data_IF_858142949276
#
_entry.id   IF_858142949276
#
_cell.length_a   1.000
_cell.length_b   1.000
_cell.length_c   1.000
_cell.angle_alpha   90.00
_cell.angle_beta   90.00
_cell.angle_gamma   90.00
#
_symmetry.space_group_name_H-M   'P 1'
#
loop_
_entity.id
_entity.type
_entity.pdbx_description
1 polymer ?
#
# COMPACT_ATOMS: atom_id res chain seq x y z
N UNK A 1 2.12 8.34 -16.83
CA UNK A 1 3.23 7.28 -16.02
C UNK A 1 2.57 6.75 -15.28
N UNK A 2 2.67 5.09 -14.79
CA UNK A 2 1.84 4.19 -14.03
C UNK A 2 3.10 3.78 -12.98
N UNK A 3 2.93 4.26 -11.15
CA UNK A 3 3.42 3.64 -10.29
C UNK A 3 2.99 2.59 -9.53
N UNK A 4 3.91 1.62 -9.17
CA UNK A 4 3.35 0.44 -8.21
C UNK A 4 3.35 0.50 -7.09
N UNK A 5 2.65 2.01 -6.10
CA UNK A 5 2.90 2.41 -5.10
C UNK A 5 1.01 3.08 -4.91
N UNK A 6 1.05 3.25 -3.44
CA UNK A 6 1.93 3.02 -2.48
C UNK A 6 1.64 1.75 -1.79
N UNK A 7 2.61 1.42 -0.96
CA UNK A 7 2.12 0.03 -0.47
C UNK A 7 1.90 0.05 1.07
N UNK A 8 0.68 -0.71 0.95
CA UNK A 8 -0.48 -0.25 2.31
C UNK A 8 -1.08 -1.37 2.74
N UNK A 9 -0.18 -2.25 2.89
CA UNK A 9 -0.02 -3.70 3.91
C UNK A 9 0.17 -3.16 5.26
N UNK A 10 -0.93 -3.22 6.15
CA UNK A 10 -0.38 -3.12 7.35
C UNK A 10 0.90 -4.24 7.86
N UNK A 11 1.98 -3.30 8.45
CA UNK A 11 2.80 -4.08 9.34
C UNK A 11 2.06 -5.08 10.32
N UNK A 12 1.60 -6.03 10.42
CA UNK A 12 0.99 -6.79 11.13
C UNK A 12 2.33 -7.32 11.99
N UNK A 13 3.26 -8.17 11.12
CA UNK A 13 4.47 -9.29 11.77
C UNK A 13 5.55 -8.30 11.77
N UNK A 14 6.06 -8.05 12.76
CA UNK A 14 7.64 -7.20 13.26
C UNK A 14 8.58 -7.75 12.27
N UNK A 15 8.02 -9.24 12.17
CA UNK A 15 9.50 -9.75 11.20
C UNK A 15 9.16 -9.73 9.62
N UNK A 16 8.44 -9.30 9.29
CA UNK A 16 8.24 -8.89 8.03
C UNK A 16 9.11 -7.49 7.33
N UNK A 17 10.45 -8.48 6.20
CA UNK A 17 11.14 -7.60 5.76
C UNK A 17 10.63 -6.80 4.92
N UNK A 18 9.56 -6.35 4.32
CA UNK A 18 8.75 -5.07 3.58
C UNK A 18 8.17 -4.31 4.63
N UNK A 19 8.34 -4.27 6.41
CA UNK A 19 6.94 -3.68 6.84
C UNK A 19 7.54 -2.42 6.50
N UNK A 20 9.38 -1.85 6.29
CA UNK A 20 9.76 -0.49 6.35
C UNK A 20 8.92 0.34 5.36
N UNK A 21 8.00 -0.45 3.83
CA UNK A 21 7.47 -0.19 3.06
C UNK A 21 6.40 0.50 3.31
N UNK A 22 5.31 0.51 4.57
CA UNK A 22 4.27 0.99 4.94
C UNK A 22 4.20 1.89 5.77
N UNK A 23 2.97 2.23 6.10
CA UNK A 23 2.72 3.48 7.14
C UNK A 23 3.01 3.01 8.21
N UNK A 24 2.63 1.98 8.94
CA UNK A 24 2.69 1.10 10.24
C UNK A 24 2.01 0.11 10.46
N UNK A 25 1.67 -0.86 11.73
CA UNK A 25 0.63 -1.58 12.33
C UNK A 25 -0.93 -1.40 12.53
N UNK A 26 -1.35 0.22 12.13
CA UNK A 26 -2.43 0.55 12.18
C UNK A 26 -3.17 0.64 10.76
N UNK A 27 -4.57 -0.22 10.38
CA UNK A 27 -5.47 -0.02 9.31
C UNK A 27 -5.21 1.57 8.88
N UNK A 28 -5.98 2.69 10.17
CA UNK A 28 -6.89 3.42 10.09
C UNK A 28 -5.61 4.68 9.55
N UNK A 29 -4.64 4.25 10.35
CA UNK A 29 -3.23 5.62 9.90
C UNK A 29 -2.75 5.19 8.16
N UNK A 30 -2.98 3.46 7.82
CA UNK A 30 -2.52 3.35 6.24
C UNK A 30 -3.81 3.63 5.73
N UNK A 31 -5.05 3.74 5.69
CA UNK A 31 -6.25 3.96 4.77
C UNK A 31 -5.40 5.56 4.64
N UNK A 32 -5.51 6.35 5.53
CA UNK A 32 -5.26 8.44 5.76
C UNK A 32 -4.09 8.50 4.63
N UNK A 33 -2.99 7.69 4.92
CA UNK A 33 -1.96 7.34 4.15
C UNK A 33 -1.98 7.01 2.58
N UNK A 34 -3.09 5.99 2.26
CA UNK A 34 -3.09 5.64 1.31
C UNK A 34 -4.01 6.71 0.29
N UNK A 35 -5.12 7.25 1.00
CA UNK A 35 -5.80 8.74 0.34
C UNK A 35 -4.89 9.47 0.22
N UNK A 36 -4.19 10.32 0.42
CA UNK A 36 -3.17 11.37 0.77
C UNK A 36 -1.94 10.83 -0.48
N UNK A 37 -1.37 10.27 -0.37
CA UNK A 37 -0.68 9.48 -1.41
C UNK A 37 -1.53 9.75 -3.05
N UNK A 38 -2.22 8.87 -3.16
CA UNK A 38 -2.85 8.61 -3.94
C UNK A 38 -3.19 9.80 -4.52
N UNK A 39 -3.84 10.32 -4.08
CA UNK A 39 -4.47 12.22 -4.60
C UNK A 39 -3.23 13.25 -5.23
N UNK A 40 -2.12 12.89 -4.23
CA UNK A 40 -0.64 13.74 -4.55
C UNK A 40 0.09 13.38 -5.86
N UNK A 41 0.01 11.72 -6.23
CA UNK A 41 0.80 11.53 -7.26
C UNK A 41 -0.31 11.36 -8.74
N UNK A 42 -1.72 11.53 -8.31
CA UNK A 42 -2.71 11.13 -9.39
C UNK A 42 -3.23 12.87 -9.87
N UNK A 43 -2.69 13.75 -9.01
CA UNK A 43 -2.57 15.05 -9.17
C UNK A 43 -4.27 15.92 -8.92
N UNK A 44 -4.56 14.91 -7.91
CA UNK A 44 -6.46 15.23 -7.73
C UNK A 44 -5.94 16.03 -6.33
N UNK A 45 -6.75 17.19 -6.04
CA UNK A 45 -7.09 18.36 -5.46
C UNK A 45 -7.89 17.23 -3.78
N UNK A 46 -6.75 18.01 -2.58
CA UNK A 46 -8.01 17.64 -1.22
C UNK A 46 -9.47 18.11 -1.03
N UNK A 47 -10.00 18.91 -2.07
CA UNK A 47 -11.16 19.87 -1.96
C UNK A 47 -12.05 18.75 -3.25
N UNK A 48 -11.61 17.66 -3.83
CA UNK A 48 -12.53 17.14 -4.85
C UNK A 48 -12.55 17.32 -6.08
N UNK A 49 -11.18 18.70 -6.35
CA UNK A 49 -11.05 18.82 -7.70
C UNK A 49 -9.99 18.50 -8.69
N UNK A 50 -10.44 17.90 -9.72
CA UNK A 50 -9.71 17.32 -10.61
C UNK A 50 -8.55 18.34 -11.28
N UNK A 51 -7.42 18.17 -11.26
CA UNK A 51 -6.50 19.45 -12.23
C UNK A 51 -6.64 19.24 -14.00
N UNK A 52 -7.85 18.47 -14.18
CA UNK A 52 -7.69 18.42 -15.70
C UNK A 52 -7.22 17.14 -16.69
N UNK A 53 -6.19 16.86 -15.85
CA UNK A 53 -5.14 15.36 -16.12
C UNK A 53 -4.68 14.78 -15.44
N UNK A 54 -4.56 13.28 -15.33
CA UNK A 54 -4.19 12.95 -14.64
C UNK A 54 -2.09 13.08 -14.20
N UNK A 55 -1.70 13.25 -13.81
CA UNK A 55 0.09 13.41 -13.89
C UNK A 55 0.07 12.22 -13.21
N UNK A 56 0.19 10.59 -12.68
CA UNK A 56 0.67 9.65 -13.23
C UNK A 56 -0.44 9.02 -12.12
N UNK A 57 -0.83 7.58 -12.92
CA UNK A 57 -1.34 6.60 -11.93
C UNK A 57 -0.92 6.13 -10.69
N UNK A 58 -2.16 5.95 -9.91
CA UNK A 58 -1.32 5.07 -8.48
C UNK A 58 -1.92 3.56 -8.72
N UNK A 59 -1.24 2.66 -7.92
CA UNK A 59 -1.47 1.23 -7.85
C UNK A 59 -1.51 0.71 -6.47
N UNK A 60 -2.24 0.97 -5.34
CA UNK A 60 -2.43 0.93 -3.88
C UNK A 60 -1.94 -1.28 -4.20
N UNK A 61 -0.86 -1.54 -3.14
CA UNK A 61 -0.79 -2.35 -3.51
C UNK A 61 -0.44 -3.05 -1.84
N UNK A 62 -0.29 -4.74 -1.38
CA UNK A 62 -0.94 -5.86 -2.09
C UNK A 62 -1.92 -6.21 -1.42
N UNK A 63 -3.25 -6.20 -2.72
CA UNK A 63 -4.14 -6.76 -2.10
C UNK A 63 -4.21 -7.94 -2.45
N UNK A 64 -4.49 -8.84 -1.11
CA UNK A 64 -4.71 -8.39 0.26
C UNK A 64 -3.89 -9.54 1.23
N UNK A 65 -3.96 -9.07 2.54
CA UNK A 65 -2.94 -10.05 3.62
C UNK A 65 -1.80 -10.72 3.46
N UNK A 66 -0.96 -9.45 2.64
CA UNK A 66 0.47 -9.70 2.23
C UNK A 66 1.30 -9.23 3.14
N UNK A 67 1.61 -9.82 4.24
CA UNK A 67 2.47 -8.86 5.35
C UNK A 67 3.58 -10.23 5.92
N UNK A 68 3.76 -11.10 5.08
CA UNK A 68 5.42 -12.00 5.15
C UNK A 68 6.01 -12.70 4.19
N UNK A 69 7.43 -12.79 4.07
CA UNK A 69 8.13 -12.81 2.48
C UNK A 69 8.42 -14.52 3.07
N UNK A 70 9.29 -14.64 3.86
CA UNK A 70 9.53 -16.11 4.27
C UNK A 70 9.83 -16.41 5.45
N UNK A 71 8.97 -16.70 6.47
CA UNK A 71 9.34 -17.50 7.59
C UNK A 71 8.54 -18.76 7.86
N UNK A 72 9.15 -19.91 8.79
CA UNK A 72 8.99 -21.01 9.25
C UNK A 72 8.83 -21.60 8.08
N UNK A 73 9.73 -21.80 6.81
CA UNK A 73 9.08 -22.56 6.15
C UNK A 73 7.76 -22.45 5.02
N UNK A 74 7.10 -20.77 5.43
CA UNK A 74 6.27 -20.63 4.45
C UNK A 74 6.46 -19.58 3.74
N UNK A 75 6.77 -19.55 2.28
CA UNK A 75 7.12 -18.82 1.05
C UNK A 75 5.86 -17.95 1.01
N UNK A 76 6.16 -16.32 1.06
CA UNK A 76 4.61 -15.27 0.10
C UNK A 76 4.31 -16.28 -0.86
N UNK A 77 4.78 -16.96 -2.05
CA UNK A 77 4.35 -17.73 -2.91
C UNK A 77 3.01 -18.48 -3.20
N UNK A 78 3.44 -19.19 -1.91
CA UNK A 78 2.41 -20.46 -1.51
C UNK A 78 1.67 -20.06 -0.18
N UNK A 79 1.57 -19.04 -0.13
CA UNK A 79 0.81 -18.59 1.19
C UNK A 79 -0.75 -18.80 1.30
N UNK A 80 -1.46 -19.63 2.03
CA UNK A 80 -2.17 -19.72 2.06
C UNK A 80 -3.35 -19.34 3.44
N UNK A 81 -4.20 -17.71 2.78
CA UNK A 81 -5.35 -17.39 3.42
C UNK A 81 -6.46 -17.64 3.99
N UNK A 82 -6.71 -18.64 3.94
CA UNK A 82 -8.44 -19.12 4.19
C UNK A 82 -8.20 -19.89 5.36
#
# INVERSE_FOLDING_TARGET
MTFWAPNINTYRDPRWGRGQETPGEDPLVAGRYAVAYAWGIQGDRYDGGQTGHLQASACCKHCTAYDLDNWKGFNRLGFDAK
#
